data_IF_968956401069
#
_entry.id   IF_968956401069
#
_cell.length_a   1.000
_cell.length_b   1.000
_cell.length_c   1.000
_cell.angle_alpha   90.00
_cell.angle_beta   90.00
_cell.angle_gamma   90.00
#
_symmetry.space_group_name_H-M   'P 1'
#
loop_
_entity.id
_entity.type
_entity.pdbx_description
1 polymer ?
#
# COMPACT_ATOMS: atom_id res chain seq x y z
N UNK A 1 3.82 -33.26 -8.83
CA UNK A 1 3.66 -32.91 -7.50
C UNK A 1 4.88 -31.77 -7.39
N UNK A 2 4.55 -31.01 -6.62
CA UNK A 2 5.29 -30.61 -5.94
C UNK A 2 6.31 -30.60 -4.73
N UNK A 3 7.14 -30.24 -3.86
CA UNK A 3 8.03 -30.80 -2.21
C UNK A 3 8.98 -29.28 -2.27
N UNK A 4 9.11 -29.07 -1.50
CA UNK A 4 10.13 -28.23 -0.37
C UNK A 4 11.08 -28.98 -0.71
N UNK A 5 12.42 -27.54 -0.56
CA UNK A 5 14.04 -27.57 -0.73
C UNK A 5 13.95 -28.57 -2.32
N UNK A 6 13.36 -28.44 -3.48
CA UNK A 6 13.28 -29.16 -4.59
C UNK A 6 14.78 -29.24 -5.47
N UNK A 7 14.73 -27.46 -5.21
CA UNK A 7 16.43 -27.01 -6.11
C UNK A 7 17.47 -27.86 -5.26
N UNK A 8 17.87 -28.46 -3.58
CA UNK A 8 18.75 -29.43 -3.42
C UNK A 8 18.56 -30.51 -4.43
N UNK A 9 17.06 -30.53 -4.71
CA UNK A 9 17.31 -32.01 -4.82
C UNK A 9 17.46 -32.45 -6.45
N UNK A 10 16.90 -31.29 -7.26
CA UNK A 10 16.44 -31.64 -8.72
C UNK A 10 17.33 -30.56 -9.00
N UNK A 11 18.89 -31.25 -9.71
CA UNK A 11 19.41 -29.95 -10.75
C UNK A 11 18.61 -29.14 -11.83
N UNK A 12 17.82 -29.27 -12.27
CA UNK A 12 16.84 -28.49 -13.28
C UNK A 12 16.01 -27.22 -12.45
N UNK A 13 15.70 -27.87 -11.17
CA UNK A 13 14.83 -26.81 -10.31
C UNK A 13 16.35 -25.53 -10.00
N UNK A 14 17.61 -26.40 -9.42
CA UNK A 14 18.62 -25.29 -8.82
C UNK A 14 18.79 -24.50 -10.07
N UNK A 15 19.04 -25.00 -11.44
CA UNK A 15 18.91 -24.09 -12.06
C UNK A 15 18.49 -22.71 -12.25
N UNK A 16 17.02 -23.35 -12.42
CA UNK A 16 15.93 -22.30 -12.36
C UNK A 16 15.88 -21.31 -11.07
N UNK A 17 16.22 -21.32 -9.73
CA UNK A 17 17.01 -21.03 -8.89
C UNK A 17 17.89 -19.89 -8.76
N UNK A 18 19.10 -20.17 -9.71
CA UNK A 18 20.42 -19.80 -10.09
C UNK A 18 19.73 -18.36 -10.85
N UNK A 19 18.66 -18.68 -12.14
CA UNK A 19 18.72 -17.91 -13.23
C UNK A 19 17.92 -16.66 -12.35
N UNK A 20 16.54 -17.25 -11.64
CA UNK A 20 15.59 -16.55 -11.05
C UNK A 20 16.74 -15.15 -9.98
N UNK A 21 17.40 -15.69 -9.17
CA UNK A 21 18.17 -14.71 -8.00
C UNK A 21 19.09 -14.18 -8.99
N UNK A 22 19.56 -14.18 -9.92
CA UNK A 22 20.59 -13.59 -10.84
C UNK A 22 19.83 -12.42 -11.56
N UNK A 23 18.66 -12.31 -12.08
CA UNK A 23 17.97 -11.93 -12.28
C UNK A 23 17.48 -10.42 -11.93
N UNK A 24 16.87 -11.48 -10.41
CA UNK A 24 16.36 -10.30 -9.64
C UNK A 24 17.43 -9.33 -9.36
N UNK A 25 18.54 -9.70 -8.85
CA UNK A 25 19.69 -9.05 -8.95
C UNK A 25 20.20 -8.23 -9.33
N UNK A 26 20.17 -8.18 -10.58
CA UNK A 26 20.82 -7.58 -12.02
C UNK A 26 19.39 -6.27 -11.74
N UNK A 27 17.72 -6.69 -11.81
CA UNK A 27 17.21 -5.58 -11.97
C UNK A 27 17.08 -4.71 -11.04
N UNK A 28 17.60 -5.58 -9.80
CA UNK A 28 16.96 -4.67 -8.23
C UNK A 28 18.58 -3.37 -8.36
N UNK A 29 19.74 -3.55 -8.98
CA UNK A 29 20.89 -3.03 -9.39
C UNK A 29 21.02 -1.79 -10.28
N UNK A 30 20.01 -2.43 -11.08
CA UNK A 30 19.86 -1.54 -12.39
C UNK A 30 18.76 -0.68 -12.73
N UNK A 31 17.63 -0.53 -11.03
CA UNK A 31 16.34 -0.17 -10.87
C UNK A 31 16.89 1.35 -10.98
N UNK A 32 15.63 2.35 -12.00
CA UNK A 32 15.55 3.36 -11.91
C UNK A 32 14.64 3.91 -11.46
N UNK A 33 14.29 5.18 -10.59
CA UNK A 33 13.09 5.15 -10.02
C UNK A 33 12.32 6.33 -10.80
N UNK A 34 11.18 6.22 -11.12
CA UNK A 34 9.91 7.19 -11.64
C UNK A 34 9.93 8.02 -11.21
N UNK A 35 9.96 8.38 -9.63
CA UNK A 35 9.43 9.14 -8.32
C UNK A 35 10.71 10.35 -8.65
N UNK A 36 10.15 11.28 -8.58
CA UNK A 36 11.50 12.49 -8.38
C UNK A 36 12.06 12.01 -6.78
N UNK A 37 12.70 12.36 -6.28
CA UNK A 37 13.64 13.24 -5.13
C UNK A 37 13.51 11.51 -4.19
N UNK A 38 13.43 10.44 -4.37
CA UNK A 38 13.42 9.78 -3.43
C UNK A 38 14.80 9.60 -3.06
N UNK A 39 14.64 9.12 -1.35
CA UNK A 39 16.16 9.46 -0.50
C UNK A 39 16.39 7.92 -0.64
N UNK A 40 17.84 7.82 -1.00
CA UNK A 40 18.25 6.65 -1.15
C UNK A 40 19.29 7.04 -0.46
N UNK A 41 20.07 5.93 1.16
CA UNK A 41 21.05 6.27 1.88
C UNK A 41 22.60 5.94 0.72
N UNK A 42 23.53 6.17 1.19
CA UNK A 42 24.80 5.46 0.35
C UNK A 42 24.94 4.24 0.56
N UNK A 43 24.52 3.55 1.07
CA UNK A 43 24.42 2.06 1.38
C UNK A 43 23.27 1.21 0.62
N UNK A 44 22.79 1.97 -0.07
CA UNK A 44 21.02 1.88 -0.84
C UNK A 44 20.42 1.20 0.20
N UNK A 45 19.51 0.27 -0.85
CA UNK A 45 18.37 -0.08 0.08
C UNK A 45 18.48 -1.40 0.74
N UNK A 46 19.30 -1.77 0.98
CA UNK A 46 19.96 -3.19 1.85
C UNK A 46 19.54 -4.63 1.22
N UNK A 47 19.18 -5.40 1.80
CA UNK A 47 18.97 -6.94 1.18
C UNK A 47 17.21 -6.98 0.42
N UNK A 48 16.55 -5.94 1.29
CA UNK A 48 15.37 -5.78 0.62
C UNK A 48 14.68 -6.70 1.87
N UNK A 49 14.90 -7.13 2.77
CA UNK A 49 14.45 -7.89 3.54
C UNK A 49 13.80 -7.43 5.12
N UNK A 50 12.86 -7.45 6.04
CA UNK A 50 12.26 -6.79 6.74
C UNK A 50 13.58 -6.89 8.26
N UNK A 51 14.20 -7.75 8.04
CA UNK A 51 15.31 -8.03 9.12
C UNK A 51 16.36 -7.40 9.31
N UNK A 52 16.93 -6.83 7.61
CA UNK A 52 17.87 -6.15 7.65
C UNK A 52 17.85 -4.70 8.02
N UNK A 53 18.66 -3.96 8.99
CA UNK A 53 18.81 -2.69 9.35
C UNK A 53 18.67 -1.91 8.35
N UNK A 54 19.45 -2.29 7.42
CA UNK A 54 19.83 -1.35 6.15
C UNK A 54 18.69 -1.10 5.02
N UNK A 55 17.80 -2.26 5.13
CA UNK A 55 16.56 -1.92 4.24
C UNK A 55 15.20 -1.31 5.67
N UNK A 56 15.09 -1.28 6.50
CA UNK A 56 14.62 -0.71 7.25
C UNK A 56 14.70 0.73 7.86
N UNK A 57 16.04 1.01 7.60
CA UNK A 57 16.48 2.76 7.07
C UNK A 57 16.16 3.02 6.15
N UNK A 58 16.13 2.59 5.05
CA UNK A 58 15.60 2.94 4.01
C UNK A 58 14.37 3.07 3.70
N UNK A 59 13.88 2.76 4.00
CA UNK A 59 12.11 2.34 4.82
C UNK A 59 12.06 3.85 5.44
N UNK A 60 12.12 4.13 6.63
CA UNK A 60 12.25 5.16 7.29
C UNK A 60 12.65 6.32 6.63
N UNK A 61 13.50 6.38 5.64
CA UNK A 61 13.76 7.54 4.98
C UNK A 61 13.28 8.08 4.03
N UNK A 62 13.56 6.96 3.39
CA UNK A 62 12.35 7.16 1.68
C UNK A 62 10.81 7.15 1.68
N UNK A 63 10.01 7.58 2.91
CA UNK A 63 8.88 7.35 3.13
C UNK A 63 8.49 9.31 2.86
N UNK A 64 7.45 9.61 1.82
CA UNK A 64 6.49 10.79 1.64
C UNK A 64 5.22 10.58 2.59
N UNK A 65 5.37 11.80 2.98
CA UNK A 65 4.08 11.78 3.80
C UNK A 65 2.25 11.94 3.69
N UNK A 66 2.75 12.22 2.02
CA UNK A 66 1.46 11.99 0.74
C UNK A 66 1.51 10.89 0.15
N UNK A 67 2.60 10.19 -0.55
CA UNK A 67 2.22 9.33 -1.43
C UNK A 67 3.05 8.13 -0.91
N UNK A 68 3.21 8.42 0.47
CA UNK A 68 4.49 7.00 0.83
C UNK A 68 5.29 6.56 0.71
N UNK A 69 5.31 5.68 0.13
CA UNK A 69 6.41 5.33 -1.15
C UNK A 69 6.95 5.22 -2.90
N UNK A 70 8.18 5.05 -3.14
CA UNK A 70 8.22 4.57 -4.47
C UNK A 70 7.81 3.24 -4.96
N UNK A 71 7.20 3.13 -5.99
CA UNK A 71 6.98 2.04 -6.73
C UNK A 71 8.03 0.62 -6.34
N UNK A 72 9.46 0.76 -5.96
CA UNK A 72 10.23 -0.32 -5.57
C UNK A 72 9.76 -1.01 -4.50
N UNK A 73 9.21 -0.50 -3.08
CA UNK A 73 8.35 -0.92 -2.08
C UNK A 73 6.92 -1.63 -2.32
N UNK A 74 7.16 -2.54 -1.42
CA UNK A 74 5.59 -3.36 -1.71
C UNK A 74 5.09 -2.60 -0.42
N UNK A 75 3.90 -2.25 -0.68
CA UNK A 75 2.41 -1.47 0.33
C UNK A 75 1.85 -2.59 1.14
N UNK A 76 1.75 -3.69 0.37
CA UNK A 76 1.12 -4.74 0.99
C UNK A 76 2.13 -5.51 2.44
N UNK A 77 2.98 -5.17 2.31
CA UNK A 77 3.96 -5.58 3.63
C UNK A 77 3.81 -5.01 4.84
N UNK A 78 3.57 -5.64 5.83
CA UNK A 78 3.58 -5.22 6.99
C UNK A 78 4.66 -4.19 7.71
N UNK A 79 5.82 -4.68 7.23
CA UNK A 79 6.62 -3.61 7.67
C UNK A 79 6.48 -2.10 7.02
N UNK A 80 5.82 -1.73 6.00
CA UNK A 80 5.68 -0.87 4.70
C UNK A 80 4.47 -0.46 5.50
N UNK A 81 3.15 -0.90 5.52
CA UNK A 81 2.05 -0.53 6.35
C UNK A 81 1.84 0.06 7.67
N UNK A 82 2.54 -0.71 8.52
CA UNK A 82 3.00 -0.04 10.23
C UNK A 82 3.24 1.32 10.02
N UNK A 83 4.59 1.58 8.97
CA UNK A 83 5.28 2.63 8.50
C UNK A 83 4.18 3.78 7.99
N UNK A 84 3.63 3.46 7.06
CA UNK A 84 2.81 4.44 6.11
C UNK A 84 1.26 4.68 7.85
N UNK A 85 0.80 4.02 8.30
CA UNK A 85 0.07 4.24 9.04
C UNK A 85 0.46 5.17 9.93
N UNK A 86 2.01 5.63 10.69
CA UNK A 86 2.72 5.86 11.43
C UNK A 86 2.99 7.50 10.96
N UNK A 87 3.60 7.50 9.30
CA UNK A 87 4.52 8.44 9.16
C UNK A 87 3.83 9.25 7.88
N UNK A 88 2.49 8.87 7.41
CA UNK A 88 1.95 9.78 6.24
C UNK A 88 0.67 9.85 6.77
N UNK A 89 -0.15 10.64 6.03
CA UNK A 89 -1.87 11.49 6.46
C UNK A 89 -2.51 10.43 6.48
N UNK A 90 -3.55 10.22 7.47
CA UNK A 90 -4.83 8.93 6.88
C UNK A 90 -5.15 9.23 5.94
N UNK A 91 -5.20 8.42 4.89
CA UNK A 91 -6.09 7.98 3.77
C UNK A 91 -7.11 6.67 3.84
N UNK A 92 -8.58 7.89 3.41
CA UNK A 92 -9.98 6.80 3.92
C UNK A 92 -10.31 6.57 2.42
N UNK A 93 -10.50 5.32 2.25
CA UNK A 93 -10.94 4.43 0.99
C UNK A 93 -12.34 4.37 1.42
N UNK A 94 -13.14 4.97 -0.15
CA UNK A 94 -13.74 4.03 -0.64
C UNK A 94 -14.54 2.24 -0.28
N UNK A 95 -14.55 1.66 0.50
CA UNK A 95 -14.96 0.17 0.60
C UNK A 95 -15.55 -0.34 -0.53
N UNK A 96 -15.18 -1.20 -1.16
CA UNK A 96 -16.28 -1.60 -2.55
C UNK A 96 -17.45 -2.29 -1.35
N UNK A 97 -18.98 -1.92 -1.88
CA UNK A 97 -19.60 -1.72 -1.39
C UNK A 97 -19.84 -3.41 -0.81
N UNK A 98 -20.13 -3.91 0.44
CA UNK A 98 -20.38 -5.37 0.85
C UNK A 98 -21.81 -4.72 1.29
N UNK A 99 -23.07 -4.72 0.55
CA UNK A 99 -23.87 -4.89 1.09
C UNK A 99 -24.25 -5.57 2.05
N UNK A 100 -24.08 -5.36 2.92
CA UNK A 100 -24.87 -5.69 4.73
C UNK A 100 -25.71 -4.70 5.32
N UNK A 101 -27.05 -4.76 5.00
CA UNK A 101 -27.66 -3.51 5.85
C UNK A 101 -27.37 -3.41 7.13
N UNK A 102 -26.81 -2.47 7.95
CA UNK A 102 -26.52 -2.10 9.12
C UNK A 102 -27.62 -1.63 9.94
N UNK A 103 -28.53 -2.60 10.99
CA UNK A 103 -29.96 -2.61 11.33
C UNK A 103 -29.81 -1.27 12.42
N UNK A 104 -28.88 -0.27 12.53
CA UNK A 104 -29.25 0.96 13.87
C UNK A 104 -29.99 1.80 13.57
N UNK A 105 -30.84 2.00 12.72
CA UNK A 105 -31.13 3.05 12.18
C UNK A 105 -33.22 3.32 12.77
N UNK A 106 -33.34 2.21 13.20
CA UNK A 106 -34.74 1.91 13.66
C UNK A 106 -35.36 2.79 14.85
N UNK A 107 -34.86 3.56 15.60
CA UNK A 107 -34.97 4.42 16.98
C UNK A 107 -35.34 6.07 16.74
N UNK A 108 -34.90 6.33 15.79
CA UNK A 108 -35.16 8.15 15.75
C UNK A 108 -36.56 8.22 15.00
N UNK A 109 -37.89 8.88 15.61
CA UNK A 109 -39.16 9.37 15.31
C UNK A 109 -37.82 11.02 14.27
N UNK A 110 -38.82 10.63 12.61
CA UNK A 110 -38.48 12.35 12.16
C UNK A 110 -39.34 13.12 11.92
N UNK A 111 -38.51 14.32 12.85
CA UNK A 111 -39.57 15.61 12.71
C UNK A 111 -39.35 15.72 11.68
N UNK A 112 -40.87 16.30 10.72
CA UNK A 112 -41.11 16.67 9.38
C UNK A 112 -40.28 17.60 8.63
N UNK A 113 -39.56 17.38 7.74
CA UNK A 113 -38.72 18.90 7.71
C UNK A 113 -38.88 18.78 6.31
N UNK A 114 -39.20 19.74 5.28
CA UNK A 114 -39.73 20.12 3.60
C UNK A 114 -38.47 19.28 3.15
N UNK A 115 -38.68 17.90 2.32
CA UNK A 115 -37.69 16.98 1.26
C UNK A 115 -37.17 18.06 0.57
N UNK A 116 -35.55 18.34 0.69
CA UNK A 116 -35.28 18.70 -0.31
C UNK A 116 -35.41 18.17 -2.17
N UNK A 117 -35.24 18.96 -3.11
CA UNK A 117 -35.89 18.22 -4.15
C UNK A 117 -34.37 17.23 -4.83
N UNK A 118 -34.92 16.29 -5.59
CA UNK A 118 -33.89 15.39 -5.92
C UNK A 118 -32.73 15.63 -6.64
N UNK A 119 -32.66 16.46 -7.53
CA UNK A 119 -31.60 17.00 -8.17
C UNK A 119 -30.46 17.54 -7.56
N UNK A 120 -30.97 17.49 -5.98
CA UNK A 120 -29.44 18.01 -5.33
C UNK A 120 -29.15 17.04 -3.91
N UNK A 121 -30.07 16.09 -4.01
CA UNK A 121 -29.34 14.74 -3.37
C UNK A 121 -28.65 13.64 -4.30
N UNK A 122 -28.96 14.01 -5.26
CA UNK A 122 -28.86 12.64 -6.50
C UNK A 122 -27.55 12.85 -6.55
N UNK A 123 -26.86 14.45 -6.95
CA UNK A 123 -25.70 15.20 -6.72
C UNK A 123 -24.51 15.37 -5.53
N UNK A 124 -24.84 14.97 -4.03
CA UNK A 124 -24.10 15.22 -3.60
C UNK A 124 -24.33 16.82 -3.28
N UNK A 125 -24.98 17.87 -3.60
CA UNK A 125 -24.86 19.08 -3.84
C UNK A 125 -25.18 19.73 -2.09
N UNK A 126 -24.83 20.28 -1.48
CA UNK A 126 -25.40 20.76 -0.19
C UNK A 126 -24.86 22.60 -0.47
N UNK A 127 -25.43 23.02 0.61
CA UNK A 127 -25.24 24.58 0.61
C UNK A 127 -24.18 24.94 1.81
N UNK A 128 -23.04 25.97 1.18
CA UNK A 128 -21.96 26.03 2.11
C UNK A 128 -22.63 27.00 3.38
N UNK A 129 -22.67 26.33 4.17
CA UNK A 129 -23.24 27.41 5.97
C UNK A 129 -22.10 27.76 6.37
N UNK A 130 -20.45 27.45 6.15
CA UNK A 130 -19.85 28.23 6.88
C UNK A 130 -18.14 27.60 5.77
N UNK A 131 -17.40 28.56 6.52
CA UNK A 131 -16.20 28.00 5.67
C UNK A 131 -14.85 27.85 6.81
#
# INVERSE_FOLDING_TARGET
MVTEKADALFPIVSAASIAAKVTRDRIIRAWQFLEPNVKISSDGYGSGYPGDPSTKKFLVDSIDPVFGYSSLVRFSWKTADVLLEKSCVKAEWEEPDAGAPSVKGWLISKVDVPKRHAYYSDRTIQNLTSF
#
